data_IF_379687877149
#
_entry.id   IF_379687877149
#
_cell.length_a   1.000
_cell.length_b   1.000
_cell.length_c   1.000
_cell.angle_alpha   90.00
_cell.angle_beta   90.00
_cell.angle_gamma   90.00
#
_symmetry.space_group_name_H-M   'P 1'
#
loop_
_entity.id
_entity.type
_entity.pdbx_description
1 polymer ?
#
# COMPACT_ATOMS: atom_id res chain seq x y z
N UNK A 1 -34.04 -6.42 5.45
CA UNK A 1 -33.09 -4.78 6.10
C UNK A 1 -32.20 -5.41 4.92
N UNK A 2 -31.63 -4.72 3.91
CA UNK A 2 -30.47 -4.99 3.37
C UNK A 2 -29.40 -4.17 3.80
N UNK A 3 -28.59 -4.98 4.58
CA UNK A 3 -27.22 -4.25 5.83
C UNK A 3 -26.29 -3.84 3.91
N UNK A 4 -26.07 -2.93 3.89
CA UNK A 4 -25.03 -2.06 3.26
C UNK A 4 -23.73 -2.73 4.11
N UNK A 5 -23.47 -3.80 3.98
CA UNK A 5 -22.13 -4.00 4.37
C UNK A 5 -20.64 -2.91 3.83
N UNK A 6 -20.28 -2.11 5.03
CA UNK A 6 -19.13 -1.18 4.73
C UNK A 6 -17.85 -2.24 4.15
N UNK A 7 -17.89 -2.15 2.65
CA UNK A 7 -17.02 -2.81 2.06
C UNK A 7 -15.09 -2.98 2.78
N UNK A 8 -15.40 -1.93 3.20
CA UNK A 8 -14.01 -1.04 3.47
C UNK A 8 -13.33 -2.15 4.82
N UNK A 9 -14.62 -2.14 5.49
CA UNK A 9 -14.30 -3.07 6.97
C UNK A 9 -14.13 -4.42 6.51
N UNK A 10 -14.73 -5.02 5.75
CA UNK A 10 -13.83 -6.16 5.43
C UNK A 10 -12.62 -6.10 4.98
N UNK A 11 -11.97 -5.04 4.81
CA UNK A 11 -10.35 -4.85 4.28
C UNK A 11 -9.38 -4.58 5.46
N UNK A 12 -10.15 -3.69 6.16
CA UNK A 12 -9.05 -3.19 7.30
C UNK A 12 -9.37 -3.29 8.64
N UNK A 13 -10.55 -4.29 9.17
CA UNK A 13 -11.14 -4.79 10.13
C UNK A 13 -10.75 -6.38 10.74
N UNK A 14 -10.94 -6.90 9.35
CA UNK A 14 -10.46 -8.19 9.47
C UNK A 14 -9.29 -8.96 9.08
N UNK A 15 -8.77 -9.76 9.80
CA UNK A 15 -7.14 -10.12 9.34
C UNK A 15 -8.10 -10.79 7.78
N UNK A 16 -6.76 -10.86 7.42
CA UNK A 16 -7.53 -11.37 5.66
C UNK A 16 -5.94 -11.42 5.00
N UNK A 17 -5.93 -12.10 3.87
CA UNK A 17 -4.97 -11.85 2.46
C UNK A 17 -6.10 -11.80 1.26
N UNK A 18 -5.71 -10.38 0.88
CA UNK A 18 -5.49 -10.21 -0.84
C UNK A 18 -4.87 -10.50 -1.46
N UNK A 19 -5.08 -10.93 -3.02
CA UNK A 19 -4.06 -11.60 -3.57
C UNK A 19 -4.67 -11.02 -5.27
N UNK A 20 -3.78 -11.01 -6.28
CA UNK A 20 -4.36 -10.53 -7.47
C UNK A 20 -2.88 -10.33 -8.48
N UNK A 21 -3.05 -10.60 -9.79
CA UNK A 21 -2.14 -10.18 -10.97
C UNK A 21 -2.20 -8.56 -10.84
N UNK A 22 -0.98 -8.28 -11.06
CA UNK A 22 -0.50 -6.38 -11.56
C UNK A 22 -0.04 -6.33 -12.73
N UNK A 23 0.20 -5.62 -13.78
CA UNK A 23 0.58 -4.96 -14.21
C UNK A 23 1.11 -3.44 -14.05
N UNK A 24 2.58 -3.13 -13.79
CA UNK A 24 2.82 -1.90 -13.26
C UNK A 24 3.52 -1.54 -14.31
N UNK A 25 3.73 0.04 -15.15
CA UNK A 25 4.62 0.50 -15.45
C UNK A 25 5.40 1.39 -14.62
N UNK A 26 6.74 1.35 -14.82
CA UNK A 26 7.81 1.66 -14.03
C UNK A 26 8.70 2.39 -15.07
N UNK A 27 8.49 3.64 -14.68
CA UNK A 27 9.27 5.37 -15.34
C UNK A 27 11.10 4.85 -15.39
N UNK A 28 11.25 3.77 -15.68
CA UNK A 28 13.35 3.52 -15.33
C UNK A 28 13.13 2.89 -17.44
N UNK A 29 14.28 2.96 -17.52
CA UNK A 29 14.89 2.51 -19.07
C UNK A 29 14.36 2.81 -19.97
N UNK A 30 13.58 4.50 -20.45
CA UNK A 30 12.34 4.51 -21.47
C UNK A 30 10.67 3.79 -21.35
N UNK A 31 10.98 3.34 -19.80
CA UNK A 31 9.73 2.62 -19.97
C UNK A 31 9.31 1.18 -19.40
N UNK A 32 9.33 0.80 -18.39
CA UNK A 32 9.22 -0.59 -18.83
C UNK A 32 7.49 -1.43 -18.20
N UNK A 33 7.10 -2.39 -18.77
CA UNK A 33 5.90 -3.03 -17.85
C UNK A 33 6.78 -4.26 -17.18
N UNK A 34 6.18 -4.07 -15.43
CA UNK A 34 6.51 -5.06 -14.80
C UNK A 34 5.15 -5.55 -14.46
N UNK A 35 4.91 -7.46 -14.68
CA UNK A 35 4.17 -7.94 -14.36
C UNK A 35 4.73 -8.79 -13.10
N UNK A 36 3.19 -9.81 -12.50
CA UNK A 36 3.84 -10.20 -11.45
C UNK A 36 2.23 -10.47 -10.70
N UNK A 37 2.17 -11.32 -8.98
CA UNK A 37 1.55 -11.44 -8.56
C UNK A 37 1.55 -9.81 -7.41
N UNK A 38 0.52 -9.63 -6.75
CA UNK A 38 0.59 -8.38 -5.38
C UNK A 38 -0.14 -9.60 -4.52
N UNK A 39 0.09 -9.61 -3.16
CA UNK A 39 -0.30 -10.10 -1.88
C UNK A 39 -0.37 -9.35 -0.84
N UNK A 40 -1.65 -9.10 -0.23
CA UNK A 40 -1.67 -7.87 0.55
C UNK A 40 -2.69 -8.60 1.32
N UNK A 41 -1.16 -8.74 2.79
CA UNK A 41 -1.76 -9.35 4.12
C UNK A 41 -2.18 -8.06 5.17
N UNK A 42 -3.22 -8.00 5.43
CA UNK A 42 -3.89 -7.25 6.65
C UNK A 42 -4.36 -7.83 7.84
N UNK A 43 -3.38 -7.44 8.94
CA UNK A 43 -3.95 -7.79 10.44
C UNK A 43 -4.67 -6.96 11.29
N UNK A 44 -5.47 -7.07 12.21
CA UNK A 44 -6.12 -6.27 13.04
C UNK A 44 -5.54 -6.26 14.61
N UNK A 45 -5.40 -5.51 15.34
CA UNK A 45 -4.51 -5.81 16.46
C UNK A 45 -5.52 -5.90 17.56
N UNK A 46 -5.62 -5.82 18.99
CA UNK A 46 -6.56 -6.29 19.95
C UNK A 46 -6.95 -4.01 20.36
N UNK A 47 -5.64 -3.65 19.76
CA UNK A 47 -5.50 -2.42 20.68
C UNK A 47 -6.70 -1.48 18.85
N UNK A 48 -6.65 -2.22 17.71
CA UNK A 48 -7.41 -1.31 16.36
C UNK A 48 -6.27 -0.73 15.89
N UNK A 49 -4.57 -1.36 15.88
CA UNK A 49 -4.28 -1.03 15.10
C UNK A 49 -4.07 -2.00 13.73
N UNK A 50 -3.89 -1.19 12.82
CA UNK A 50 -4.29 -2.04 11.42
C UNK A 50 -3.00 -2.45 10.71
N UNK A 51 -1.98 -3.75 10.42
CA UNK A 51 -0.76 -3.60 10.09
C UNK A 51 -1.33 -4.54 8.44
N UNK A 52 -0.82 -3.56 7.48
CA UNK A 52 -0.54 -4.24 5.71
C UNK A 52 0.78 -4.52 5.55
N UNK A 53 0.48 -5.42 5.11
CA UNK A 53 1.73 -6.19 4.57
C UNK A 53 1.58 -6.58 2.96
N UNK A 54 2.88 -5.97 2.22
CA UNK A 54 2.41 -5.55 0.74
C UNK A 54 3.70 -6.50 0.08
N UNK A 55 3.66 -7.80 -0.42
CA UNK A 55 4.64 -8.56 -0.51
C UNK A 55 4.64 -8.83 -2.61
N UNK A 56 5.35 -8.73 -3.36
CA UNK A 56 5.38 -8.99 -5.27
C UNK A 56 6.02 -10.01 -5.24
N UNK A 57 5.08 -10.67 -5.69
CA UNK A 57 5.88 -12.21 -6.73
C UNK A 57 6.24 -11.92 -7.75
N UNK A 58 7.23 -12.30 -8.37
CA UNK A 58 7.91 -12.50 -9.53
C UNK A 58 6.98 -13.54 -10.58
N UNK A 59 6.70 -13.24 -12.13
CA UNK A 59 6.32 -14.38 -12.66
C UNK A 59 6.52 -15.63 -12.57
N UNK A 60 8.20 -15.92 -12.17
CA UNK A 60 8.59 -17.19 -11.92
C UNK A 60 8.27 -17.61 -10.39
N UNK A 61 6.94 -17.05 -9.62
CA UNK A 61 7.00 -17.49 -8.38
C UNK A 61 7.79 -17.26 -7.23
N UNK A 62 8.76 -16.09 -7.46
CA UNK A 62 9.90 -15.94 -6.62
C UNK A 62 9.39 -14.32 -6.24
N UNK A 63 9.40 -14.63 -4.36
CA UNK A 63 8.81 -13.26 -3.93
C UNK A 63 10.29 -12.24 -3.77
N UNK A 64 9.85 -11.12 -4.00
CA UNK A 64 10.37 -9.98 -3.82
C UNK A 64 10.85 -9.97 -2.57
N UNK A 65 12.42 -9.63 -2.16
CA UNK A 65 13.03 -8.96 -0.68
C UNK A 65 12.21 -7.91 -0.13
N UNK A 66 11.90 -6.99 -1.33
CA UNK A 66 10.95 -5.60 -0.85
C UNK A 66 9.63 -6.00 -0.16
N UNK A 67 8.99 -5.45 0.91
CA UNK A 67 7.71 -5.53 1.61
C UNK A 67 7.50 -4.32 2.25
N UNK A 68 6.45 -4.06 0.85
CA UNK A 68 5.43 -2.74 1.40
C UNK A 68 4.74 -3.02 3.06
N UNK A 69 4.99 -1.93 4.58
CA UNK A 69 4.58 -2.57 5.48
C UNK A 69 3.71 -1.04 5.81
N UNK A 70 2.66 -0.64 6.30
CA UNK A 70 1.85 0.02 6.50
C UNK A 70 1.34 -0.31 8.17
N UNK A 71 1.49 0.59 8.97
CA UNK A 71 0.85 0.24 10.22
C UNK A 71 -0.11 1.84 10.57
N UNK A 72 -1.49 1.53 10.86
CA UNK A 72 -2.43 2.54 10.27
C UNK A 72 -3.51 2.07 11.89
N UNK A 73 -4.17 3.48 11.89
CA UNK A 73 -5.02 3.28 13.12
C UNK A 73 -6.59 4.22 12.23
N UNK A 74 -8.03 3.69 12.66
CA UNK A 74 -8.72 4.09 12.07
C UNK A 74 -9.04 5.47 13.17
N UNK A 75 -9.52 6.61 12.74
CA UNK A 75 -10.23 7.36 13.16
C UNK A 75 -11.62 8.99 12.77
N UNK A 76 -12.42 7.91 12.91
CA UNK A 76 -13.63 8.58 12.45
C UNK A 76 -13.68 7.60 10.52
N UNK A 77 -13.70 8.33 9.73
CA UNK A 77 -13.32 8.72 8.08
C UNK A 77 -11.60 8.53 7.99
N UNK A 78 -10.91 8.25 9.10
CA UNK A 78 -9.50 8.76 8.35
C UNK A 78 -8.73 7.79 8.78
N UNK A 79 -7.96 6.92 8.06
CA UNK A 79 -6.38 6.47 8.52
C UNK A 79 -5.48 7.30 8.56
N UNK A 80 -4.89 6.88 9.34
CA UNK A 80 -3.89 7.78 9.98
C UNK A 80 -2.65 6.38 10.60
N UNK A 81 -1.55 7.15 10.52
CA UNK A 81 0.20 6.85 10.70
C UNK A 81 -0.17 5.89 12.23
N UNK A 82 0.09 4.87 12.56
CA UNK A 82 0.49 4.62 13.88
C UNK A 82 1.69 4.18 13.72
N UNK A 83 2.79 3.86 13.44
CA UNK A 83 3.98 3.74 13.42
C UNK A 83 5.27 4.59 13.78
N UNK A 84 6.45 4.31 14.02
CA UNK A 84 7.50 5.49 14.45
C UNK A 84 8.35 5.12 13.49
N UNK A 85 8.40 4.98 12.18
CA UNK A 85 9.36 4.23 11.42
C UNK A 85 10.46 5.47 10.99
N UNK A 86 11.74 5.55 11.89
CA UNK A 86 12.78 6.77 11.43
C UNK A 86 13.52 6.13 10.50
N UNK A 87 13.59 4.65 10.22
CA UNK A 87 14.54 3.65 8.83
C UNK A 87 13.96 2.83 7.94
N UNK A 88 14.22 3.11 6.64
CA UNK A 88 13.08 1.82 5.50
C UNK A 88 13.64 0.09 6.06
N UNK A 89 12.88 -0.36 6.24
CA UNK A 89 13.53 -1.68 6.76
C UNK A 89 13.78 -2.32 5.27
N UNK A 90 13.61 -2.33 4.35
CA UNK A 90 14.38 -2.59 3.14
C UNK A 90 15.25 -1.87 2.22
N UNK A 91 15.86 -0.87 2.74
CA UNK A 91 16.83 0.05 2.11
C UNK A 91 17.62 0.50 3.39
N UNK A 92 17.47 0.34 4.88
CA UNK A 92 18.03 1.05 6.15
C UNK A 92 18.43 2.41 5.46
N UNK A 93 17.66 3.40 5.09
CA UNK A 93 17.40 4.73 4.78
C UNK A 93 17.05 5.26 5.39
N UNK A 94 17.23 6.54 5.86
CA UNK A 94 16.68 7.06 6.96
C UNK A 94 15.65 7.65 6.45
N UNK A 95 13.95 7.64 7.14
CA UNK A 95 12.92 8.08 7.00
C UNK A 95 12.71 9.76 7.68
N UNK A 96 12.70 10.31 6.79
CA UNK A 96 12.46 12.26 7.19
C UNK A 96 11.02 12.31 7.01
N UNK A 97 10.61 13.82 7.61
CA UNK A 97 9.18 14.63 7.49
C UNK A 97 7.98 13.19 6.83
N UNK A 98 8.00 12.48 7.59
CA UNK A 98 7.39 11.60 6.99
C UNK A 98 5.72 11.84 7.40
N UNK A 99 4.73 12.17 6.69
CA UNK A 99 3.27 12.22 6.51
C UNK A 99 2.38 11.31 5.63
N UNK A 100 1.59 10.94 6.41
CA UNK A 100 0.65 9.76 5.80
C UNK A 100 -0.89 10.06 6.96
N UNK A 101 -1.97 9.86 5.57
CA UNK A 101 -3.13 10.45 5.73
C UNK A 101 -4.20 9.56 4.17
N UNK A 102 -5.09 8.56 5.39
CA UNK A 102 -6.05 8.20 4.49
C UNK A 102 -7.53 8.39 4.50
N UNK A 103 -8.14 8.74 3.73
CA UNK A 103 -9.69 8.45 3.53
C UNK A 103 -10.38 7.32 3.42
N UNK A 104 -11.40 7.25 4.04
CA UNK A 104 -11.89 5.56 4.18
C UNK A 104 -13.61 6.00 3.60
N UNK A 105 -14.57 5.56 2.58
CA UNK A 105 -15.58 5.56 2.75
C UNK A 105 -16.01 4.16 2.68
N UNK A 106 -17.19 4.26 2.25
CA UNK A 106 -17.82 2.64 2.40
C UNK A 106 -17.71 2.15 1.29
N UNK A 107 -16.86 1.94 0.12
CA UNK A 107 -16.10 1.39 -0.93
C UNK A 107 -15.08 2.06 -1.81
N UNK A 108 -14.40 2.87 -0.53
CA UNK A 108 -12.99 3.22 -1.08
C UNK A 108 -12.08 3.26 0.07
N UNK A 109 -10.98 3.23 -0.49
CA UNK A 109 -10.06 3.84 0.69
C UNK A 109 -9.24 4.62 -0.27
N UNK A 110 -8.40 5.92 -0.10
CA UNK A 110 -7.49 6.62 -0.61
C UNK A 110 -6.50 6.99 0.94
N UNK A 111 -5.25 6.69 0.33
CA UNK A 111 -4.28 6.96 1.26
C UNK A 111 -3.27 7.62 0.27
N UNK A 112 -2.63 8.73 0.46
CA UNK A 112 -1.16 9.68 0.55
C UNK A 112 -0.22 9.10 1.86
N UNK A 113 1.42 9.13 1.35
CA UNK A 113 2.26 9.11 1.84
C UNK A 113 3.57 9.71 1.10
N UNK A 114 3.97 10.86 2.04
CA UNK A 114 5.11 11.90 1.76
C UNK A 114 5.94 11.54 2.44
N UNK A 115 7.68 11.40 2.35
CA UNK A 115 8.46 11.40 3.71
C UNK A 115 9.51 11.67 2.07
N UNK A 116 10.74 11.70 2.92
CA UNK A 116 12.00 11.60 2.25
C UNK A 116 13.15 10.18 3.08
N UNK A 117 13.56 10.03 1.88
CA UNK A 117 14.50 8.84 2.47
C UNK A 117 15.96 9.66 1.89
N UNK A 118 16.67 9.33 3.07
CA UNK A 118 18.07 9.30 3.02
C UNK A 118 19.04 8.75 2.97
N UNK A 119 19.69 8.70 1.88
CA UNK A 119 20.90 8.15 1.70
C UNK A 119 22.41 7.64 2.17
N UNK A 120 22.97 6.90 2.69
CA UNK A 120 24.28 6.61 3.47
C UNK A 120 25.34 8.13 3.20
N UNK A 121 25.19 8.40 1.45
CA UNK A 121 26.16 8.98 1.23
C UNK A 121 25.45 10.82 1.08
N UNK A 122 24.29 10.60 2.08
CA UNK A 122 23.62 12.29 1.48
C UNK A 122 22.71 12.84 1.08
N UNK A 123 22.52 12.05 0.27
CA UNK A 123 21.56 11.94 -1.04
C UNK A 123 20.10 12.04 -0.03
N UNK A 124 19.37 12.87 -0.75
CA UNK A 124 17.63 12.94 -0.17
C UNK A 124 17.08 13.45 -1.21
N UNK A 125 16.30 11.79 -1.07
CA UNK A 125 14.97 11.86 -1.96
C UNK A 125 13.55 12.17 -1.63
N UNK A 126 12.72 12.64 -2.18
CA UNK A 126 11.52 12.79 -1.89
C UNK A 126 10.48 12.10 -2.52
N UNK A 127 10.22 10.97 -2.01
CA UNK A 127 8.78 10.16 -2.16
C UNK A 127 7.53 10.49 -1.70
N UNK A 128 6.81 10.61 -2.73
CA UNK A 128 5.18 10.61 -2.58
C UNK A 128 4.52 9.06 -3.11
N UNK A 129 4.25 8.47 -2.19
CA UNK A 129 3.01 7.02 -2.78
C UNK A 129 1.85 7.44 -2.51
N UNK A 130 0.62 7.18 -3.74
CA UNK A 130 -0.31 6.73 -2.96
C UNK A 130 -1.20 5.84 -3.89
N UNK A 131 -2.04 5.37 -2.80
CA UNK A 131 -3.07 4.04 -2.87
C UNK A 131 -4.02 4.38 -2.65
N UNK A 132 -4.94 3.67 -3.71
CA UNK A 132 -6.28 3.66 -3.78
C UNK A 132 -7.00 2.31 -4.21
N UNK A 133 -8.10 2.24 -2.87
CA UNK A 133 -8.96 0.96 -3.23
C UNK A 133 -9.90 1.16 -3.89
N UNK A 134 -10.43 0.34 -5.02
CA UNK A 134 -12.03 0.20 -4.95
C UNK A 134 -12.82 -0.66 -4.92
N UNK A 135 -13.65 -1.25 -4.17
CA UNK A 135 -13.76 -2.20 -3.79
C UNK A 135 -15.08 -2.34 -4.18
N UNK A 136 -14.81 -3.65 -5.30
CA UNK A 136 -16.38 -4.10 -6.05
C UNK A 136 -17.34 -4.64 -5.17
N UNK A 137 -17.19 -5.45 -4.35
CA UNK A 137 -17.91 -6.16 -3.30
C UNK A 137 -16.87 -6.15 -2.23
N UNK A 138 -16.99 -6.87 -1.14
CA UNK A 138 -16.25 -7.57 0.32
C UNK A 138 -15.14 -8.40 0.40
N UNK A 139 -15.22 -9.07 -1.30
CA UNK A 139 -14.20 -9.98 -1.74
C UNK A 139 -13.42 -9.42 -2.56
N UNK A 140 -13.89 -7.89 -3.34
CA UNK A 140 -13.29 -7.95 -4.51
C UNK A 140 -12.52 -6.53 -4.41
N UNK A 141 -11.56 -6.15 -4.65
CA UNK A 141 -11.28 -4.39 -5.28
C UNK A 141 -10.59 -4.30 -6.27
N UNK A 142 -10.03 -3.22 -7.01
CA UNK A 142 -9.04 -2.52 -7.56
C UNK A 142 -8.33 -1.52 -6.65
N UNK A 143 -7.20 -1.82 -7.18
CA UNK A 143 -6.17 -1.11 -6.30
C UNK A 143 -5.59 -0.37 -7.53
N UNK A 144 -4.87 0.75 -7.13
CA UNK A 144 -4.42 1.43 -7.94
C UNK A 144 -3.02 2.07 -7.05
N UNK A 145 -1.88 2.22 -7.19
CA UNK A 145 -1.17 2.97 -6.47
C UNK A 145 -0.13 3.60 -7.63
N UNK A 146 0.79 4.90 -6.98
CA UNK A 146 1.71 5.67 -7.83
C UNK A 146 2.61 6.42 -6.95
N UNK A 147 3.91 6.14 -7.53
CA UNK A 147 5.22 6.09 -6.89
C UNK A 147 6.10 7.26 -7.40
N UNK A 148 6.05 8.69 -7.18
CA UNK A 148 6.71 9.40 -7.21
C UNK A 148 8.14 9.79 -6.56
N UNK A 149 9.22 10.00 -7.07
CA UNK A 149 10.63 10.47 -6.81
C UNK A 149 11.07 11.70 -7.06
N UNK A 150 11.27 12.89 -6.86
CA UNK A 150 12.05 14.19 -6.67
C UNK A 150 10.41 14.45 -7.70
N UNK A 151 9.57 14.19 -7.35
CA UNK A 151 8.50 14.45 -8.16
C UNK A 151 8.13 14.57 -9.29
N UNK A 152 9.05 12.99 -10.06
CA UNK A 152 8.74 12.28 -11.27
C UNK A 152 8.48 11.25 -10.95
N UNK A 153 7.26 10.74 -11.73
CA UNK A 153 6.27 9.72 -11.22
C UNK A 153 7.58 8.47 -12.35
N UNK A 154 7.94 7.06 -11.20
CA UNK A 154 8.44 6.30 -11.10
C UNK A 154 7.34 4.79 -11.27
N UNK A 155 6.26 5.06 -10.54
CA UNK A 155 5.70 3.64 -10.72
C UNK A 155 4.12 4.14 -10.99
N UNK A 156 3.68 3.51 -12.09
CA UNK A 156 2.28 3.58 -11.51
C UNK A 156 1.89 1.84 -11.94
N UNK A 157 0.55 1.50 -10.96
CA UNK A 157 0.41 -0.08 -10.66
C UNK A 157 -1.24 -0.08 -10.65
N UNK A 158 -1.39 -1.53 -11.38
CA UNK A 158 -3.06 -1.25 -11.01
C UNK A 158 -3.08 -2.98 -11.25
N UNK A 159 -3.95 -3.72 -10.00
CA UNK A 159 -4.19 -4.54 -9.47
C UNK A 159 -5.19 -5.01 -9.22
N UNK A 160 -5.84 -6.07 -9.32
CA UNK A 160 -7.10 -6.54 -9.43
C UNK A 160 -7.22 -7.34 -8.13
N UNK A 161 -7.09 -7.30 -6.80
CA UNK A 161 -7.36 -8.16 -5.96
C UNK A 161 -8.42 -8.88 -5.51
N UNK A 162 -8.73 -9.92 -4.46
CA UNK A 162 -9.26 -11.17 -4.10
C UNK A 162 -9.22 -10.87 -2.83
N UNK A 163 -9.87 -11.63 -2.04
CA UNK A 163 -9.76 -11.86 -0.88
C UNK A 163 -9.95 -13.49 -0.96
N UNK A 164 -8.93 -13.97 -0.29
CA UNK A 164 -8.87 -15.43 -0.68
C UNK A 164 -8.84 -15.95 1.34
N UNK A 165 -8.45 -15.27 1.91
CA UNK A 165 -8.90 -15.57 3.24
C UNK A 165 -9.54 -14.28 4.18
#
# INVERSE_FOLDING_TARGET
MNGNTNKTDAFLKNTGIWEGEFSNYVNQMEGITQRGKMIIEVETTPEGTIIQRNFFVRPDGTKSDYVGIAQMRIEGNRLLWAGEAVEDPNTAEEIRNHSFEGIITDDQIYIVELYEAVGKDGTIERRRNTTHYYFLSDKEAVMTGSVYVNDELLVFASTRLRRVR
#
